data_IF_416815560475
#
_entry.id   IF_416815560475
#
_cell.length_a   1.000
_cell.length_b   1.000
_cell.length_c   1.000
_cell.angle_alpha   90.00
_cell.angle_beta   90.00
_cell.angle_gamma   90.00
#
_symmetry.space_group_name_H-M   'P 1'
#
loop_
_entity.id
_entity.type
_entity.pdbx_description
1 polymer ?
#
# COMPACT_ATOMS: atom_id res chain seq x y z
N UNK A 1 -22.13 0.18 24.19
CA UNK A 1 -22.57 -0.64 22.61
C UNK A 1 -21.94 0.91 22.22
N UNK A 2 -22.12 1.82 22.35
CA UNK A 2 -21.05 3.26 21.65
C UNK A 2 -19.52 2.88 22.01
N UNK A 3 -19.12 2.57 22.79
CA UNK A 3 -17.69 2.55 23.47
C UNK A 3 -16.69 1.55 22.41
N UNK A 4 -17.09 0.39 21.93
CA UNK A 4 -17.00 -0.53 21.58
C UNK A 4 -16.73 -0.44 20.18
N UNK A 5 -17.97 0.39 19.62
CA UNK A 5 -17.76 0.53 17.58
C UNK A 5 -16.86 1.36 17.69
N UNK A 6 -16.33 2.64 18.63
CA UNK A 6 -15.61 3.71 19.05
C UNK A 6 -14.18 3.00 18.78
N UNK A 7 -13.71 2.11 19.35
CA UNK A 7 -12.84 1.43 19.42
C UNK A 7 -12.68 0.39 18.60
N UNK A 8 -13.21 -0.14 17.71
CA UNK A 8 -13.33 -0.85 16.77
C UNK A 8 -13.24 -0.17 15.61
N UNK A 9 -13.93 0.78 15.42
CA UNK A 9 -13.57 1.60 14.19
C UNK A 9 -12.03 2.27 14.52
N UNK A 10 -11.41 3.04 15.03
CA UNK A 10 -10.28 3.56 15.83
C UNK A 10 -9.23 2.27 15.19
N UNK A 11 -9.14 1.30 15.73
CA UNK A 11 -7.98 -0.34 15.10
C UNK A 11 -8.37 -0.16 13.94
N UNK A 12 -9.37 -0.26 13.04
CA UNK A 12 -9.24 -0.65 12.07
C UNK A 12 -8.73 0.54 11.43
N UNK A 13 -9.01 1.75 11.45
CA UNK A 13 -8.54 3.22 11.08
C UNK A 13 -6.91 3.31 11.49
N UNK A 14 -6.45 3.10 12.82
CA UNK A 14 -4.56 2.66 12.81
C UNK A 14 -4.23 1.88 11.60
N UNK A 15 -4.77 0.90 11.79
CA UNK A 15 -4.29 -0.48 11.03
C UNK A 15 -4.01 -0.25 9.36
N UNK A 16 -5.41 0.00 8.84
CA UNK A 16 -5.66 0.34 7.73
C UNK A 16 -4.54 1.18 7.32
N UNK A 17 -4.18 3.03 8.14
CA UNK A 17 -3.53 3.79 7.78
C UNK A 17 -2.00 3.42 8.12
N UNK A 18 -1.60 2.38 8.85
CA UNK A 18 -0.11 1.83 9.06
C UNK A 18 -0.12 1.06 7.19
N UNK A 19 -1.03 0.05 6.94
CA UNK A 19 -0.52 -0.58 5.93
C UNK A 19 -0.39 0.22 4.85
N UNK A 20 -1.56 1.27 4.12
CA UNK A 20 -1.34 2.17 2.98
C UNK A 20 -0.07 3.51 3.59
N UNK A 21 0.60 3.44 4.57
CA UNK A 21 2.08 4.34 4.68
C UNK A 21 2.83 3.14 4.36
N UNK A 22 3.10 1.77 4.92
CA UNK A 22 3.86 0.94 4.71
C UNK A 22 3.98 0.38 3.29
N UNK A 23 2.90 0.59 1.92
CA UNK A 23 2.77 0.38 0.37
C UNK A 23 3.29 1.37 -0.03
N UNK A 24 3.00 3.00 0.84
CA UNK A 24 3.51 3.66 -0.27
C UNK A 24 4.96 4.08 -0.18
N UNK A 25 5.91 3.80 1.19
CA UNK A 25 7.26 3.90 1.59
C UNK A 25 7.98 2.63 0.58
N UNK A 26 7.27 1.58 1.31
CA UNK A 26 8.10 0.69 0.19
C UNK A 26 7.92 0.83 -1.44
N UNK A 27 7.55 1.35 -1.79
CA UNK A 27 7.36 1.53 -3.36
C UNK A 27 8.33 3.00 -3.69
N UNK A 28 8.40 3.75 -3.12
CA UNK A 28 9.22 4.80 -3.31
C UNK A 28 10.93 3.91 -2.47
N UNK A 29 10.95 3.28 -2.13
CA UNK A 29 11.98 2.64 -1.81
C UNK A 29 13.02 1.87 -2.78
N UNK A 30 11.91 1.01 -3.23
CA UNK A 30 12.54 0.29 -4.48
C UNK A 30 12.97 0.77 -5.88
N UNK A 31 13.49 0.62 -6.50
CA UNK A 31 14.62 0.78 -7.68
C UNK A 31 13.21 0.54 -8.88
N UNK A 32 13.00 1.26 -9.70
CA UNK A 32 12.52 1.46 -10.80
C UNK A 32 12.48 0.18 -11.76
N UNK A 33 13.71 -0.77 -12.06
CA UNK A 33 14.28 -1.46 -13.10
C UNK A 33 13.54 -2.37 -12.21
N UNK A 34 13.43 -2.64 -11.05
CA UNK A 34 12.62 -4.08 -10.61
C UNK A 34 11.37 -3.90 -11.15
N UNK A 35 10.23 -2.79 -11.37
CA UNK A 35 9.08 -2.72 -11.79
C UNK A 35 8.58 -3.10 -12.90
N UNK A 36 9.79 -2.88 -14.05
CA UNK A 36 9.97 -2.94 -15.08
C UNK A 36 10.20 -4.37 -15.85
N UNK A 37 11.30 -4.79 -15.00
CA UNK A 37 11.48 -5.86 -14.94
C UNK A 37 10.52 -7.01 -14.84
N UNK A 38 9.47 -6.75 -14.05
CA UNK A 38 8.61 -7.79 -13.93
C UNK A 38 7.36 -7.56 -14.21
N UNK A 39 7.29 -7.18 -15.57
CA UNK A 39 6.18 -6.62 -15.75
C UNK A 39 5.00 -5.73 -15.52
N UNK A 40 5.30 -5.26 -14.15
CA UNK A 40 4.08 -4.62 -13.64
C UNK A 40 4.26 -2.93 -14.12
N UNK A 41 3.22 -2.15 -13.04
CA UNK A 41 3.03 -0.91 -13.42
C UNK A 41 4.13 -0.27 -13.35
N UNK A 42 4.54 0.98 -13.74
CA UNK A 42 5.52 1.75 -13.31
C UNK A 42 5.37 2.09 -11.92
N UNK A 43 6.82 2.42 -11.57
CA UNK A 43 7.59 2.94 -10.41
C UNK A 43 6.22 3.97 -9.95
N UNK A 44 6.41 5.33 -10.63
CA UNK A 44 5.80 6.33 -10.65
C UNK A 44 3.96 5.77 -10.54
N UNK A 45 3.51 5.48 -11.18
CA UNK A 45 2.25 4.42 -10.79
C UNK A 45 2.00 3.64 -9.78
N UNK A 46 2.84 3.11 -9.32
CA UNK A 46 2.60 2.64 -8.08
C UNK A 46 2.33 3.50 -6.98
N UNK A 47 3.30 4.36 -7.52
CA UNK A 47 3.99 5.49 -5.82
C UNK A 47 2.63 5.94 -5.90
N UNK A 48 2.41 6.62 -6.99
CA UNK A 48 0.82 7.71 -7.04
C UNK A 48 -0.22 7.00 -6.37
N UNK A 49 -0.44 5.27 -7.07
CA UNK A 49 -1.85 4.58 -6.45
C UNK A 49 -1.28 4.54 -4.92
N UNK A 50 -0.51 4.02 -4.15
CA UNK A 50 -0.20 3.84 -2.93
C UNK A 50 -0.19 5.21 -1.91
N UNK A 51 0.12 6.27 -2.74
CA UNK A 51 0.53 7.58 -2.06
C UNK A 51 -0.91 8.23 -1.74
N UNK A 52 -1.73 7.93 -3.20
CA UNK A 52 -3.35 8.59 -3.22
C UNK A 52 -4.17 7.58 -2.21
N UNK A 53 -3.91 6.39 -1.55
CA UNK A 53 -4.68 5.35 -1.03
C UNK A 53 -4.46 5.94 0.60
N UNK A 54 -2.96 6.31 0.83
CA UNK A 54 -2.42 6.75 2.24
C UNK A 54 -3.09 8.13 2.90
N UNK A 55 -3.04 8.59 1.66
CA UNK A 55 -3.71 9.98 1.80
C UNK A 55 -5.15 10.27 1.85
N UNK A 56 -5.84 9.63 1.25
CA UNK A 56 -7.32 9.43 1.32
C UNK A 56 -7.85 8.44 2.81
N UNK A 57 -7.32 7.68 3.50
CA UNK A 57 -7.26 6.96 5.11
C UNK A 57 -7.14 8.12 5.78
N UNK A 58 -6.14 8.77 5.47
CA UNK A 58 -5.73 10.02 6.47
C UNK A 58 -6.29 10.87 6.43
N UNK A 59 -7.17 11.27 5.14
CA UNK A 59 -8.41 12.22 5.29
C UNK A 59 -9.86 12.09 5.78
N UNK A 60 -9.57 10.81 5.28
CA UNK A 60 -11.34 10.52 5.57
C UNK A 60 -11.25 10.14 7.65
N UNK A 61 -10.35 9.73 7.84
CA UNK A 61 -10.19 8.63 9.46
C UNK A 61 -11.00 7.55 9.36
N UNK A 62 -11.80 7.18 8.43
CA UNK A 62 -12.31 6.39 8.33
C UNK A 62 -12.32 5.26 7.38
N UNK A 63 -11.56 3.88 7.56
CA UNK A 63 -11.07 3.14 6.25
C UNK A 63 -12.75 2.03 5.81
N UNK A 64 -13.77 2.48 6.31
CA UNK A 64 -15.41 0.95 5.51
C UNK A 64 -15.87 2.25 4.95
N UNK A 65 -15.10 3.50 4.12
CA UNK A 65 -15.65 4.55 3.14
C UNK A 65 -15.89 3.91 1.82
N UNK A 66 -16.56 4.23 1.03
CA UNK A 66 -16.73 4.18 -0.62
C UNK A 66 -15.23 4.41 -0.86
N UNK A 67 -14.39 5.10 -0.81
CA UNK A 67 -13.04 5.32 -1.31
C UNK A 67 -11.80 4.80 -0.17
N UNK A 68 -12.53 4.73 0.66
CA UNK A 68 -11.17 3.90 2.10
C UNK A 68 -10.96 2.22 1.41
N UNK A 69 -12.42 1.82 1.09
CA UNK A 69 -11.90 0.50 0.54
C UNK A 69 -11.43 0.23 -0.41
N UNK A 70 -11.48 0.54 -1.59
CA UNK A 70 -10.62 0.84 -2.77
C UNK A 70 -9.01 1.37 -2.23
N UNK A 71 -8.97 1.99 -1.59
CA UNK A 71 -7.13 2.36 -1.04
C UNK A 71 -6.65 1.21 -0.10
N UNK A 72 -7.65 0.58 0.82
CA UNK A 72 -7.01 -0.31 1.63
C UNK A 72 -6.38 -1.63 0.65
N UNK A 73 -7.56 -2.03 -0.28
CA UNK A 73 -7.49 -2.66 -1.34
C UNK A 73 -5.89 -2.60 -2.44
N UNK A 74 -5.80 -1.56 -2.90
CA UNK A 74 -4.29 -1.01 -3.52
C UNK A 74 -3.51 -0.89 -2.60
N UNK A 75 -3.37 -1.15 -1.39
CA UNK A 75 -2.19 -1.22 -0.57
C UNK A 75 -1.86 -2.49 -0.76
N UNK A 76 -2.97 -3.25 -0.31
CA UNK A 76 -3.01 -4.74 0.08
C UNK A 76 -2.40 -5.39 -1.03
N UNK A 77 -2.93 -5.23 -2.38
CA UNK A 77 -2.52 -5.62 -3.51
C UNK A 77 -1.00 -5.38 -4.09
N UNK A 78 -0.75 -3.93 -3.60
CA UNK A 78 0.97 -3.90 -3.86
C UNK A 78 1.58 -4.52 -3.29
N UNK A 79 1.59 -5.24 -1.68
CA UNK A 79 2.12 -5.33 -0.57
C UNK A 79 2.04 -6.95 -0.73
N UNK A 80 1.34 -7.75 -1.40
CA UNK A 80 1.14 -8.90 -1.84
C UNK A 80 1.64 -9.67 -3.24
N UNK A 81 0.97 -8.86 -4.19
CA UNK A 81 1.71 -8.96 -5.90
C UNK A 81 2.86 -8.14 -6.06
N UNK A 82 2.94 -6.98 -6.22
CA UNK A 82 4.01 -6.30 -6.77
C UNK A 82 4.85 -6.34 -5.84
N UNK A 83 4.91 -6.23 -4.36
CA UNK A 83 6.23 -6.18 -3.86
C UNK A 83 6.96 -7.73 -3.24
N UNK A 84 6.27 -8.56 -3.57
CA UNK A 84 6.82 -9.96 -3.62
C UNK A 84 7.60 -9.98 -5.06
N UNK A 85 7.06 -9.56 -6.16
CA UNK A 85 7.41 -9.96 -7.73
C UNK A 85 8.48 -9.13 -8.03
N UNK A 86 8.93 -7.75 -7.49
CA UNK A 86 10.14 -6.68 -7.32
C UNK A 86 11.00 -7.41 -6.23
N UNK A 87 10.69 -7.84 -5.28
CA UNK A 87 12.16 -8.53 -4.29
C UNK A 87 12.32 -9.75 -5.11
N UNK A 88 11.36 -10.64 -5.93
CA UNK A 88 12.28 -12.13 -6.36
C UNK A 88 13.77 -11.83 -7.01
N UNK A 89 13.99 -10.26 -7.98
CA UNK A 89 14.86 -10.10 -8.97
C UNK A 89 16.00 -10.60 -8.29
N UNK A 90 17.06 -11.50 -8.63
CA UNK A 90 18.09 -11.34 -8.11
C UNK A 90 18.91 -9.92 -8.16
N UNK A 91 19.56 -9.77 -7.04
CA UNK A 91 20.45 -8.74 -6.81
C UNK A 91 21.51 -9.09 -7.43
N UNK A 92 21.77 -8.58 -9.11
CA UNK A 92 23.03 -9.12 -9.60
C UNK A 92 24.52 -8.72 -9.27
N UNK A 93 24.39 -10.12 -8.95
CA UNK A 93 25.80 -10.53 -8.91
C UNK A 93 25.95 -11.75 -8.04
N UNK A 94 25.95 -12.89 -8.84
CA UNK A 94 26.55 -14.41 -8.74
C UNK A 94 27.34 -14.87 -9.78
N UNK A 95 28.55 -14.46 -9.89
CA UNK A 95 29.84 -15.11 -10.48
C UNK A 95 29.98 -16.32 -9.98
#
# INVERSE_FOLDING_TARGET
MATFDGLLLLVLYVGAQGLTLWAFVDALIRPAAGFVATGKLTKPGWAAITGLAALLIFWQQNPMTLFGLPAVIAAIVYLVDVRPAVRGLPRGNSW
#
